data_IF_911549302614
#
_entry.id   IF_911549302614
#
_cell.length_a   1.000
_cell.length_b   1.000
_cell.length_c   1.000
_cell.angle_alpha   90.00
_cell.angle_beta   90.00
_cell.angle_gamma   90.00
#
_symmetry.space_group_name_H-M   'P 1'
#
loop_
_entity.id
_entity.type
_entity.pdbx_description
1 polymer ?
#
# COMPACT_ATOMS: atom_id res chain seq x y z
N UNK A 1 -20.26 10.94 -12.55
CA UNK A 1 -19.93 11.31 -11.32
C UNK A 1 -18.72 10.15 -10.33
N UNK A 2 -17.55 10.89 -10.11
CA UNK A 2 -16.85 10.29 -9.23
C UNK A 2 -16.87 11.00 -7.81
N UNK A 3 -16.40 9.46 -6.64
CA UNK A 3 -16.83 10.26 -5.24
C UNK A 3 -15.47 10.05 -4.93
N UNK A 4 -14.57 11.02 -3.82
CA UNK A 4 -13.56 10.82 -3.50
C UNK A 4 -13.68 10.21 -1.94
N UNK A 5 -13.05 8.93 -1.58
CA UNK A 5 -12.73 8.32 -0.64
C UNK A 5 -13.14 8.82 1.02
N UNK A 6 -13.73 10.15 1.24
CA UNK A 6 -13.39 10.75 2.38
C UNK A 6 -14.48 10.25 3.70
N UNK A 7 -15.50 9.97 3.07
CA UNK A 7 -16.87 9.35 3.89
C UNK A 7 -17.51 8.40 3.30
N UNK A 8 -16.90 7.82 2.65
CA UNK A 8 -17.92 6.10 2.15
C UNK A 8 -17.29 5.14 2.68
N UNK A 9 -17.01 5.63 4.30
CA UNK A 9 -16.72 3.71 5.84
C UNK A 9 -17.69 3.46 5.89
N UNK A 10 -18.64 3.92 5.18
CA UNK A 10 -19.89 3.07 5.27
C UNK A 10 -20.57 2.06 4.52
N UNK A 11 -19.96 2.44 3.03
CA UNK A 11 -20.05 1.47 2.47
C UNK A 11 -18.99 0.63 1.66
N UNK A 12 -17.55 0.76 2.52
CA UNK A 12 -16.40 0.23 2.26
C UNK A 12 -15.76 -0.38 3.13
N UNK A 13 -16.37 -1.14 3.98
CA UNK A 13 -16.24 -2.32 5.16
C UNK A 13 -15.77 -2.97 4.71
N UNK A 14 -15.62 -3.92 3.46
CA UNK A 14 -14.38 -4.22 2.70
C UNK A 14 -14.01 -4.14 1.34
N UNK A 15 -12.98 -3.58 0.86
CA UNK A 15 -12.64 -3.30 -0.65
C UNK A 15 -13.24 -5.24 -1.35
N UNK A 16 -13.53 -5.32 -2.26
CA UNK A 16 -13.88 -6.18 -3.00
C UNK A 16 -12.96 -6.97 -3.76
N UNK A 17 -12.46 -7.90 -4.27
CA UNK A 17 -11.84 -8.57 -4.71
C UNK A 17 -11.50 -8.05 -5.83
N UNK A 18 -12.91 -7.39 -7.20
CA UNK A 18 -12.24 -7.01 -8.11
C UNK A 18 -11.96 -5.84 -7.82
N UNK A 19 -12.12 -4.90 -6.95
CA UNK A 19 -11.42 -3.34 -6.86
C UNK A 19 -10.05 -3.91 -6.14
N UNK A 20 -9.62 -4.63 -5.63
CA UNK A 20 -8.24 -5.46 -4.86
C UNK A 20 -7.55 -5.18 -6.52
N UNK A 21 -7.80 -6.12 -7.38
CA UNK A 21 -7.26 -6.44 -8.16
C UNK A 21 -7.41 -5.41 -9.32
N UNK A 22 -8.04 -4.17 -9.68
CA UNK A 22 -7.86 -3.04 -10.17
C UNK A 22 -6.76 -2.04 -9.20
N UNK A 23 -6.91 -2.10 -7.95
CA UNK A 23 -5.38 -1.34 -7.49
C UNK A 23 -4.00 -2.14 -8.51
N UNK A 24 -4.03 -3.42 -8.02
CA UNK A 24 -3.01 -3.99 -8.76
C UNK A 24 -2.60 -3.31 -10.43
N UNK A 25 -3.83 -3.36 -11.26
CA UNK A 25 -3.91 -3.12 -12.64
C UNK A 25 -3.37 -1.39 -12.61
N UNK A 26 -3.90 -0.82 -11.70
CA UNK A 26 -3.26 0.61 -11.60
C UNK A 26 -1.53 1.16 -11.17
N UNK A 27 -1.52 0.16 -10.52
CA UNK A 27 -0.14 -0.27 -9.94
C UNK A 27 0.88 -0.51 -10.86
N UNK A 28 0.04 -1.66 -12.11
CA UNK A 28 0.94 -2.40 -13.06
C UNK A 28 1.45 -1.07 -14.17
N UNK A 29 0.27 -0.61 -14.23
CA UNK A 29 0.16 0.68 -15.11
C UNK A 29 1.37 1.98 -14.74
N UNK A 30 1.30 2.26 -13.61
CA UNK A 30 2.03 2.98 -13.30
C UNK A 30 3.27 2.79 -13.57
N UNK A 31 4.05 1.48 -13.23
CA UNK A 31 5.16 0.66 -13.14
C UNK A 31 5.62 0.86 -14.74
N UNK A 32 4.98 0.43 -15.43
CA UNK A 32 5.39 0.35 -17.20
C UNK A 32 5.20 2.26 -17.56
N UNK A 33 4.75 2.90 -17.30
CA UNK A 33 4.89 4.55 -17.54
C UNK A 33 5.84 5.12 -16.75
N UNK A 34 6.98 3.95 -16.23
CA UNK A 34 8.24 4.37 -15.00
C UNK A 34 7.49 5.59 -14.26
N UNK A 35 6.38 5.42 -13.25
CA UNK A 35 5.66 6.48 -12.16
C UNK A 35 5.97 5.55 -11.07
N UNK A 36 5.97 6.34 -10.03
CA UNK A 36 5.83 6.27 -8.97
C UNK A 36 4.89 7.17 -8.29
N UNK A 37 4.07 7.06 -7.68
CA UNK A 37 2.77 7.96 -7.26
C UNK A 37 3.29 8.70 -5.94
N UNK A 38 3.88 7.70 -4.82
CA UNK A 38 4.30 7.55 -3.49
C UNK A 38 3.32 8.01 -2.32
N UNK A 39 2.07 8.29 -2.85
CA UNK A 39 1.01 8.94 -1.88
C UNK A 39 -0.07 7.88 -2.00
N UNK A 40 0.12 6.68 -2.41
CA UNK A 40 -0.93 5.54 -2.31
C UNK A 40 -1.82 5.42 -1.02
N UNK A 41 -2.49 5.25 -1.07
CA UNK A 41 -3.83 5.77 0.36
C UNK A 41 -5.20 5.97 -0.37
N UNK A 42 -6.09 5.27 0.56
CA UNK A 42 -7.70 5.52 0.04
C UNK A 42 -8.29 6.86 -0.73
N UNK A 43 -7.88 7.94 0.38
CA UNK A 43 -8.15 9.59 -0.40
C UNK A 43 -7.96 9.67 -1.74
N UNK A 44 -7.00 8.72 -2.14
CA UNK A 44 -6.16 8.99 -3.44
C UNK A 44 -6.87 8.52 -4.60
N UNK A 45 -8.00 7.54 -4.13
CA UNK A 45 -9.16 6.62 -4.95
C UNK A 45 -9.68 7.50 -5.12
N UNK A 46 -10.78 7.18 -6.54
CA UNK A 46 -12.07 7.44 -6.81
C UNK A 46 -12.89 6.40 -7.36
N UNK A 47 -13.70 6.01 -6.80
CA UNK A 47 -15.11 5.00 -7.28
C UNK A 47 -15.95 5.38 -8.35
N UNK A 48 -15.93 5.35 -9.60
CA UNK A 48 -16.91 5.32 -10.40
C UNK A 48 -18.40 5.06 -9.48
N UNK A 49 -19.42 5.88 -9.30
CA UNK A 49 -20.81 5.72 -9.12
C UNK A 49 -21.43 4.79 -9.78
N UNK A 50 -21.71 4.45 -10.82
CA UNK A 50 -22.07 3.15 -11.98
C UNK A 50 -21.58 2.73 -12.64
N UNK A 51 -20.13 2.35 -12.79
CA UNK A 51 -19.83 1.26 -13.14
C UNK A 51 -18.33 0.33 -12.37
N UNK A 52 -18.60 0.84 -11.13
CA UNK A 52 -17.50 -0.21 -9.77
C UNK A 52 -15.98 -0.03 -10.50
N UNK A 53 -15.53 1.41 -11.35
CA UNK A 53 -13.70 1.18 -11.68
C UNK A 53 -13.19 2.27 -10.60
N UNK A 54 -12.16 1.85 -10.01
CA UNK A 54 -11.46 2.63 -9.24
C UNK A 54 -10.59 3.58 -10.53
N UNK A 55 -10.33 4.86 -9.80
CA UNK A 55 -9.71 5.45 -10.65
C UNK A 55 -8.55 6.41 -9.92
N UNK A 56 -6.76 6.25 -9.63
CA UNK A 56 -6.03 6.74 -8.99
C UNK A 56 -6.12 8.30 -9.64
N UNK A 57 -5.98 9.51 -7.91
CA UNK A 57 -5.85 10.08 -8.42
C UNK A 57 -4.73 11.56 -7.27
N UNK A 58 -4.38 12.43 -7.71
CA UNK A 58 -3.08 13.38 -6.74
C UNK A 58 -2.34 12.52 -7.03
N UNK A 59 -1.97 13.22 -8.13
CA UNK A 59 -0.44 12.78 -8.51
C UNK A 59 1.13 14.25 -8.32
N UNK A 60 0.41 14.94 -7.08
CA UNK A 60 1.38 15.88 -6.65
C UNK A 60 2.62 15.70 -5.59
N UNK A 61 2.37 14.24 -5.56
CA UNK A 61 3.74 13.85 -5.01
C UNK A 61 4.88 12.47 -6.05
N UNK A 62 3.77 12.30 -7.22
CA UNK A 62 4.51 11.59 -8.16
C UNK A 62 5.96 11.52 -8.84
N UNK A 63 6.65 10.86 -9.03
CA UNK A 63 8.23 10.94 -9.93
C UNK A 63 8.33 9.52 -10.55
N UNK A 64 9.29 10.13 -11.76
CA UNK A 64 9.89 9.60 -12.71
C UNK A 64 11.00 9.05 -12.44
N UNK A 65 11.02 7.36 -13.16
CA UNK A 65 12.39 6.47 -12.89
C UNK A 65 12.48 6.25 -14.74
N UNK A 66 13.88 6.59 -14.77
CA UNK A 66 14.54 6.08 -16.46
C UNK A 66 14.87 4.93 -15.81
N UNK A 67 14.83 3.80 -17.35
CA UNK A 67 15.52 2.64 -17.17
C UNK A 67 16.47 2.12 -16.72
N UNK A 68 16.84 1.23 -15.49
CA UNK A 68 17.75 0.83 -14.78
C UNK A 68 18.32 1.83 -13.61
N UNK A 69 17.54 2.83 -13.81
CA UNK A 69 18.17 3.81 -12.94
C UNK A 69 17.26 4.04 -11.22
N UNK A 70 17.80 3.68 -10.54
CA UNK A 70 16.83 4.07 -9.37
C UNK A 70 16.41 5.42 -9.05
N UNK A 71 15.52 5.79 -8.00
CA UNK A 71 15.10 7.33 -8.03
C UNK A 71 16.45 8.28 -8.11
N UNK A 72 16.60 9.37 -8.11
CA UNK A 72 17.44 10.46 -7.40
C UNK A 72 16.94 10.09 -5.85
N UNK A 73 17.64 10.62 -4.83
CA UNK A 73 17.13 10.63 -3.81
C UNK A 73 16.37 11.97 -3.96
N UNK A 74 15.40 11.36 -2.96
CA UNK A 74 14.11 12.39 -3.02
C UNK A 74 13.70 12.38 -1.57
N UNK A 75 12.70 13.63 -1.62
CA UNK A 75 12.07 13.49 -0.19
C UNK A 75 11.08 12.71 0.28
N UNK A 76 11.27 12.07 1.13
CA UNK A 76 10.39 11.42 2.00
C UNK A 76 8.98 12.32 2.14
N UNK A 77 7.66 11.48 1.86
CA UNK A 77 6.53 12.40 1.09
C UNK A 77 5.17 10.98 1.34
N UNK A 78 3.88 12.03 1.56
CA UNK A 78 2.91 11.20 1.46
C UNK A 78 3.03 10.46 3.05
N UNK A 79 1.64 9.76 3.17
CA UNK A 79 1.44 8.92 3.99
C UNK A 79 1.98 7.59 4.47
N UNK A 80 3.17 7.95 5.70
CA UNK A 80 3.85 6.66 5.62
C UNK A 80 2.75 5.13 6.50
N UNK A 81 1.75 5.96 6.92
CA UNK A 81 0.81 4.28 7.62
C UNK A 81 0.57 3.59 6.63
N UNK A 82 0.44 3.68 5.36
CA UNK A 82 0.32 3.00 4.22
C UNK A 82 1.64 2.41 3.39
N UNK A 83 2.38 3.14 3.66
CA UNK A 83 4.01 2.17 3.51
C UNK A 83 3.95 0.96 3.93
N UNK A 84 5.07 0.12 2.70
CA UNK A 84 5.31 -1.00 3.20
C UNK A 84 6.62 -1.07 3.64
N UNK A 85 7.15 -2.71 4.69
CA UNK A 85 7.98 -2.64 5.54
C UNK A 85 9.09 -2.12 5.24
N UNK A 86 9.76 -2.46 4.00
CA UNK A 86 10.80 -1.92 3.46
C UNK A 86 11.03 -0.44 3.54
N UNK A 87 10.10 0.16 3.25
CA UNK A 87 9.95 1.89 3.65
C UNK A 87 10.19 2.22 4.85
N UNK A 88 9.22 1.22 5.80
CA UNK A 88 8.84 1.65 6.85
C UNK A 88 10.20 1.32 7.93
N UNK A 89 10.68 0.10 8.17
CA UNK A 89 11.98 -0.08 8.67
C UNK A 89 13.06 0.98 7.96
N UNK A 90 13.14 1.22 6.77
CA UNK A 90 14.17 2.53 6.63
C UNK A 90 13.59 3.65 7.76
N UNK A 91 12.56 4.46 7.27
CA UNK A 91 12.03 4.96 8.25
C UNK A 91 12.68 5.33 9.47
N UNK A 92 12.21 4.25 10.31
CA UNK A 92 12.20 4.20 11.62
C UNK A 92 13.52 4.09 12.07
N UNK A 93 14.66 3.66 11.04
CA UNK A 93 16.00 4.23 11.41
C UNK A 93 16.62 5.28 11.28
N UNK A 94 15.75 6.45 10.04
CA UNK A 94 16.17 7.69 9.92
C UNK A 94 16.08 8.69 11.37
N UNK A 95 15.38 8.13 12.17
CA UNK A 95 15.26 8.90 13.42
C UNK A 95 16.15 8.78 14.76
N UNK A 96 17.25 7.62 14.45
CA UNK A 96 18.44 7.67 14.79
C UNK A 96 19.48 8.84 14.45
N UNK A 97 19.22 9.21 13.09
CA UNK A 97 19.93 10.68 12.68
C UNK A 97 19.60 11.57 11.79
N UNK A 98 19.77 12.18 12.57
CA UNK A 98 19.13 14.55 12.25
C UNK A 98 19.14 14.40 10.95
N UNK A 99 19.61 13.93 9.84
CA UNK A 99 20.16 14.27 8.43
C UNK A 99 19.48 13.65 7.09
N UNK A 100 18.39 12.51 7.83
CA UNK A 100 17.62 11.79 6.58
C UNK A 100 16.07 12.27 6.04
N UNK A 101 16.18 13.22 5.01
CA UNK A 101 14.87 13.12 4.82
C UNK A 101 14.59 12.83 3.25
N UNK A 102 15.81 12.30 2.94
CA UNK A 102 15.59 12.03 1.05
C UNK A 102 16.00 10.43 1.76
N UNK A 103 15.18 9.85 0.71
CA UNK A 103 15.18 8.39 -0.19
C UNK A 103 15.30 7.86 -1.17
N UNK A 104 16.04 7.16 -2.09
CA UNK A 104 15.78 6.56 -3.64
C UNK A 104 14.92 5.22 -3.28
N UNK A 105 13.73 5.89 -3.99
CA UNK A 105 12.53 5.33 -3.89
C UNK A 105 12.92 3.18 -4.83
N UNK A 106 12.46 2.50 -4.81
CA UNK A 106 12.62 1.45 -5.75
C UNK A 106 11.63 1.06 -6.52
N UNK A 107 12.06 1.21 -8.08
CA UNK A 107 10.61 0.81 -9.29
C UNK A 107 9.52 0.41 -8.46
N UNK A 108 9.53 -0.31 -7.79
CA UNK A 108 8.10 -1.08 -7.20
C UNK A 108 7.92 -0.56 -6.19
N UNK A 109 8.02 0.76 -5.40
CA UNK A 109 7.34 1.05 -3.94
C UNK A 109 6.21 1.13 -3.82
N UNK A 110 5.66 1.61 -5.06
CA UNK A 110 4.06 1.42 -4.54
C UNK A 110 3.33 0.14 -4.50
N UNK A 111 3.90 -0.89 -5.16
CA UNK A 111 3.66 -2.27 -5.17
C UNK A 111 3.23 -2.71 -3.70
N UNK A 112 4.35 -2.46 -2.28
CA UNK A 112 3.84 -2.73 -1.31
C UNK A 112 3.10 -2.28 -0.55
N UNK A 113 3.24 -0.89 -0.70
CA UNK A 113 2.11 0.18 -0.19
C UNK A 113 0.64 0.01 -1.16
N UNK A 114 0.40 -0.34 -1.91
CA UNK A 114 -0.56 -0.70 -2.59
C UNK A 114 -0.96 -2.37 -1.43
N UNK A 115 -0.67 -2.99 -1.14
CA UNK A 115 -0.41 -3.91 -0.54
C UNK A 115 -1.27 -3.97 1.02
N UNK A 116 -0.45 -3.02 1.33
CA UNK A 116 -0.88 -2.72 2.81
C UNK A 116 -2.11 -1.88 2.73
N UNK A 117 -2.02 -1.28 1.74
CA UNK A 117 -4.06 -0.61 1.45
C UNK A 117 -4.83 -1.77 0.99
N UNK A 118 -4.84 -2.32 0.39
CA UNK A 118 -5.63 -3.93 0.33
C UNK A 118 -5.88 -3.96 1.69
N UNK A 119 -4.88 -4.54 2.22
CA UNK A 119 -4.64 -5.57 3.43
C UNK A 119 -5.87 -4.26 4.82
N UNK A 120 -5.64 -3.46 4.82
CA UNK A 120 -5.99 -2.14 5.66
C UNK A 120 -7.61 -2.24 4.92
N UNK A 121 -7.79 -1.93 3.92
CA UNK A 121 -9.47 -2.01 3.52
C UNK A 121 -10.37 -3.47 3.74
N UNK A 122 -9.00 -4.69 3.69
CA UNK A 122 -10.08 -6.07 3.75
C UNK A 122 -10.16 -6.42 5.09
N UNK A 123 -9.52 -6.47 5.47
CA UNK A 123 -8.73 -7.05 7.38
C UNK A 123 -9.47 -5.95 8.38
N UNK A 124 -10.55 -6.41 9.02
CA UNK A 124 -11.07 -5.30 10.23
C UNK A 124 -10.06 -5.12 11.44
N UNK A 125 -9.11 -6.05 11.96
CA UNK A 125 -8.12 -6.42 12.91
C UNK A 125 -7.40 -5.04 12.60
N UNK A 126 -7.16 -4.59 11.08
CA UNK A 126 -6.12 -3.81 10.60
C UNK A 126 -6.81 -2.12 10.71
N UNK A 127 -8.39 -2.29 10.73
CA UNK A 127 -9.07 -1.31 9.92
C UNK A 127 -8.79 -0.29 11.67
N UNK A 128 -8.59 -1.02 13.04
CA UNK A 128 -9.40 -0.32 14.15
C UNK A 128 -8.17 0.45 14.41
N UNK A 129 -6.56 -0.38 14.08
CA UNK A 129 -5.19 0.26 14.26
C UNK A 129 -5.06 2.00 13.48
N UNK A 130 -5.21 1.92 12.37
CA UNK A 130 -4.59 2.75 11.18
C UNK A 130 -5.41 4.18 12.02
N UNK A 131 -6.29 4.38 12.40
CA UNK A 131 -6.84 6.01 12.65
C UNK A 131 -6.24 6.18 13.31
N UNK A 132 -5.65 5.38 14.87
CA UNK A 132 -5.39 5.45 16.33
C UNK A 132 -3.69 6.03 15.82
N UNK A 133 -3.21 5.31 14.66
CA UNK A 133 -1.87 5.66 14.22
C UNK A 133 -1.54 6.80 13.57
N UNK A 134 -2.52 7.30 13.04
CA UNK A 134 -2.36 9.37 12.24
C UNK A 134 -2.95 9.75 13.42
N UNK A 135 -3.19 10.11 14.32
CA UNK A 135 -3.68 10.82 15.63
C UNK A 135 -2.12 10.78 16.62
N UNK A 136 -0.80 10.21 16.45
CA UNK A 136 0.16 10.06 16.78
C UNK A 136 1.52 11.61 15.96
N UNK A 137 2.52 12.00 16.47
CA UNK A 137 2.85 12.58 15.78
C UNK A 137 4.24 11.19 14.63
N UNK A 138 4.38 12.58 14.03
CA UNK A 138 5.16 12.22 12.48
C UNK A 138 6.06 10.71 13.29
N UNK A 139 6.98 10.84 14.12
CA UNK A 139 7.50 10.34 14.46
C UNK A 139 7.25 8.65 15.21
N UNK A 140 6.58 8.71 16.46
CA UNK A 140 5.80 8.07 16.68
C UNK A 140 4.85 7.18 15.72
N UNK A 141 4.45 7.56 14.94
CA UNK A 141 3.26 6.66 14.04
C UNK A 141 4.38 5.95 12.84
N UNK A 142 5.71 6.42 12.45
CA UNK A 142 6.56 5.67 11.88
C UNK A 142 6.80 4.46 12.64
N UNK A 143 7.15 4.42 14.07
CA UNK A 143 7.94 3.60 14.85
C UNK A 143 6.63 2.31 15.45
N UNK A 144 5.75 2.64 15.46
CA UNK A 144 4.70 2.14 15.57
C UNK A 144 3.79 1.50 14.58
N UNK A 145 3.87 2.44 13.05
CA UNK A 145 3.42 1.60 11.98
C UNK A 145 4.35 0.74 11.37
N UNK A 146 5.82 0.80 11.92
CA UNK A 146 6.82 -0.52 11.67
C UNK A 146 6.98 -1.86 12.83
N UNK A 147 6.81 -1.44 14.02
CA UNK A 147 5.85 -2.15 15.18
C UNK A 147 4.94 -3.38 14.62
N UNK A 148 3.76 -2.63 14.16
CA UNK A 148 2.53 -3.34 13.72
C UNK A 148 2.68 -4.16 12.74
N UNK A 149 3.27 -4.30 11.62
CA UNK A 149 4.05 -4.87 10.68
C UNK A 149 4.57 -6.06 10.71
N UNK A 150 5.64 -6.11 11.56
CA UNK A 150 6.18 -7.08 11.81
C UNK A 150 5.48 -7.86 12.67
N UNK A 151 4.97 -7.43 14.15
CA UNK A 151 4.03 -8.46 15.45
C UNK A 151 2.55 -8.70 14.52
N UNK A 152 1.61 -8.13 13.52
CA UNK A 152 0.64 -8.56 13.36
C UNK A 152 0.37 -9.18 12.19
N UNK A 153 0.63 -8.16 11.17
CA UNK A 153 0.80 -8.21 9.64
C UNK A 153 1.30 -9.57 9.38
N UNK A 154 3.15 -9.30 9.12
CA UNK A 154 3.90 -10.25 9.30
C UNK A 154 3.42 -11.69 9.36
N UNK A 155 2.84 -11.98 10.60
CA UNK A 155 3.40 -13.17 11.44
C UNK A 155 1.94 -14.02 10.99
N UNK A 156 1.09 -13.38 10.03
CA UNK A 156 -0.41 -14.30 9.76
C UNK A 156 0.07 -14.93 8.11
N UNK A 157 0.04 -16.23 7.83
CA UNK A 157 0.81 -16.94 7.24
C UNK A 157 0.07 -16.44 5.66
N UNK A 158 -1.65 -16.19 5.74
CA UNK A 158 -1.85 -15.52 4.32
C UNK A 158 -1.00 -14.47 3.98
N UNK A 159 -1.26 -13.38 4.83
CA UNK A 159 -0.09 -12.25 4.55
C UNK A 159 1.32 -12.50 4.02
N UNK A 160 2.37 -13.69 4.82
CA UNK A 160 3.58 -13.54 5.02
C UNK A 160 3.48 -14.11 3.29
N UNK A 161 2.69 -14.92 3.09
CA UNK A 161 2.45 -15.58 1.41
C UNK A 161 2.63 -14.86 -0.02
N UNK A 162 1.47 -13.84 0.23
CA UNK A 162 1.39 -12.77 -0.31
C UNK A 162 2.49 -11.65 -0.68
N UNK A 163 3.15 -11.69 1.04
CA UNK A 163 4.07 -10.71 0.71
C UNK A 163 5.34 -11.33 0.41
N UNK A 164 5.35 -12.63 0.35
CA UNK A 164 7.03 -12.93 -0.23
C UNK A 164 6.63 -13.17 -1.45
N UNK A 165 5.64 -13.29 -2.06
CA UNK A 165 5.50 -12.90 -3.49
C UNK A 165 5.87 -11.68 -4.06
N UNK A 166 5.85 -10.38 -3.31
CA UNK A 166 6.01 -9.46 -3.68
C UNK A 166 7.52 -8.82 -3.13
N UNK A 167 8.21 -9.61 -2.05
CA UNK A 167 9.73 -9.22 -1.75
C UNK A 167 10.50 -10.25 -2.61
N UNK A 168 10.03 -11.42 -3.18
CA UNK A 168 11.10 -12.48 -4.38
C UNK A 168 10.71 -11.56 -5.32
N UNK A 169 9.61 -10.59 -5.67
CA UNK A 169 9.48 -9.87 -7.24
C UNK A 169 10.62 -9.00 -7.25
N UNK A 170 12.03 -9.66 -7.99
CA UNK A 170 12.90 -8.56 -8.38
C UNK A 170 12.36 -7.15 -9.03
N UNK A 171 13.28 -6.76 -9.98
CA UNK A 171 12.93 -5.43 -10.47
C UNK A 171 11.63 -5.32 -11.37
N UNK A 172 11.44 -6.55 -11.96
CA UNK A 172 10.24 -7.04 -12.86
C UNK A 172 9.05 -7.92 -11.85
N UNK A 173 7.94 -7.22 -11.23
CA UNK A 173 7.13 -7.52 -11.10
C UNK A 173 5.97 -8.64 -11.36
N UNK A 174 5.51 -9.74 -11.43
CA UNK A 174 4.92 -10.76 -11.93
C UNK A 174 3.10 -10.39 -11.03
N UNK A 175 2.57 -9.27 -12.21
CA UNK A 175 1.36 -8.74 -11.32
C UNK A 175 0.35 -9.77 -12.01
N UNK A 176 0.18 -11.12 -12.35
CA UNK A 176 -0.83 -11.60 -12.32
C UNK A 176 -0.66 -12.69 -11.51
N UNK A 177 0.65 -13.57 -11.03
CA UNK A 177 0.90 -14.21 -9.71
C UNK A 177 0.49 -13.65 -8.57
N UNK A 178 0.61 -12.24 -8.26
CA UNK A 178 0.18 -11.05 -7.60
C UNK A 178 -1.07 -10.75 -7.28
N UNK A 179 -1.76 -11.04 -8.64
CA UNK A 179 -3.47 -11.04 -8.30
C UNK A 179 -3.75 -11.99 -8.29
N UNK A 180 -3.19 -13.28 -8.34
CA UNK A 180 -3.82 -14.72 -7.60
C UNK A 180 -3.55 -15.07 -6.37
N UNK A 181 -2.32 -14.40 -5.50
CA UNK A 181 -1.83 -14.34 -4.42
C UNK A 181 -2.84 -13.20 -3.62
N UNK A 182 -3.63 -12.11 -4.06
CA UNK A 182 -4.91 -11.41 -4.09
C UNK A 182 -6.05 -12.60 -3.43
N UNK A 183 -6.74 -13.31 -4.65
CA UNK A 183 -7.38 -13.90 -4.56
C UNK A 183 -7.55 -15.03 -3.42
N UNK A 184 -6.33 -15.76 -3.25
CA UNK A 184 -6.23 -17.01 -2.50
C UNK A 184 -6.29 -16.21 -0.75
N UNK A 185 -5.91 -14.98 -0.83
CA UNK A 185 -5.93 -14.58 0.51
C UNK A 185 -7.23 -14.01 0.33
N UNK A 186 -7.93 -13.86 -0.23
CA UNK A 186 -10.04 -13.11 0.03
C UNK A 186 -10.38 -14.39 0.70
N UNK A 187 -9.98 -15.50 -0.18
CA UNK A 187 -10.75 -16.79 0.03
C UNK A 187 -10.63 -17.20 1.43
N UNK A 188 -9.38 -17.35 2.23
CA UNK A 188 -9.38 -17.11 3.53
C UNK A 188 -9.51 -16.40 4.91
N UNK A 189 -10.06 -15.59 3.98
CA UNK A 189 -10.71 -13.99 4.91
C UNK A 189 -12.19 -14.61 4.85
N UNK A 190 -12.93 -15.10 3.50
CA UNK A 190 -14.13 -15.58 3.47
C UNK A 190 -14.51 -16.40 4.49
N UNK A 191 -13.67 -17.74 4.63
CA UNK A 191 -13.34 -18.88 5.39
C UNK A 191 -13.48 -18.71 7.13
N UNK A 192 -12.80 -17.45 7.48
CA UNK A 192 -12.87 -17.51 8.69
C UNK A 192 -13.79 -16.66 9.49
N UNK A 193 -15.03 -15.87 8.63
CA UNK A 193 -16.19 -15.30 8.76
C UNK A 193 -16.92 -16.12 8.73
N UNK A 194 -17.24 -17.54 8.30
CA UNK A 194 -17.66 -18.51 8.41
C UNK A 194 -18.10 -19.45 9.38
N UNK A 195 -17.19 -19.37 10.44
CA UNK A 195 -17.52 -19.89 11.45
C UNK A 195 -17.22 -18.93 13.34
#
# INVERSE_FOLDING_TARGET
KFIVFENVLKRLKSLSLIQSKQIIDIIEYLYNCHIIHRDLRPQNLMLDKNNEHLKLIDFGFAATFENNQKTKALPIQGVISYGGLKFLKFCSKLFYSAMAFFYEYERTFDLPCAINFIMYMTDNDVKEELPSLKKLSIHTRVDASYRYWLDKKKNNKNYADLLNLIDNSQELPDFDLIKEGIEKFFNVLHSKQSL
#
